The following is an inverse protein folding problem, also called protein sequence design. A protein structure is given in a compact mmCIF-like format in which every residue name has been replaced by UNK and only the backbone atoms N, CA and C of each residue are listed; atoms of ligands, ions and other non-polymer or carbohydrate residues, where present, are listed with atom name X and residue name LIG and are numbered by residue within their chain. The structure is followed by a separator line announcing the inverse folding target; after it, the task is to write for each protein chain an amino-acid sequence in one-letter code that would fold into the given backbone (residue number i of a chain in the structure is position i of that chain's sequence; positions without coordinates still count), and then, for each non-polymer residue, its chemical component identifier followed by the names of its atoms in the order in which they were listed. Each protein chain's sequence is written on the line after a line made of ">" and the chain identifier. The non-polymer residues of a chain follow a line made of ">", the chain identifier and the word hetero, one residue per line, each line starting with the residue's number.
data_IF_173381859820
#
_entry.id   IF_173381859820
#
_cell.length_a   1.000
_cell.length_b   1.000
_cell.length_c   1.000
_cell.angle_alpha   90.00
_cell.angle_beta   90.00
_cell.angle_gamma   90.00
#
_symmetry.space_group_name_H-M   'P 1'
#
loop_
_entity.id
_entity.type
_entity.pdbx_description
1 polymer ?
#
# COMPACT_ATOMS: atom_id res chain seq x y z
N UNK A 1 -12.03 -37.45 23.95
CA UNK A 1 -12.11 -37.25 25.45
C UNK A 1 -13.73 -37.24 26.17
N UNK A 2 -14.62 -36.78 25.08
CA UNK A 2 -15.79 -36.54 25.32
C UNK A 2 -16.72 -37.45 25.40
N UNK A 3 -16.25 -38.47 26.00
CA UNK A 3 -17.06 -40.20 25.99
C UNK A 3 -16.59 -41.05 27.13
N UNK A 4 -15.63 -40.69 27.86
CA UNK A 4 -14.96 -41.23 29.04
C UNK A 4 -15.95 -40.92 30.11
N UNK A 5 -16.39 -39.65 30.32
CA UNK A 5 -16.98 -39.31 31.67
C UNK A 5 -18.52 -39.81 31.56
N UNK A 6 -18.92 -40.12 31.13
CA UNK A 6 -20.44 -41.13 30.65
C UNK A 6 -19.87 -42.71 31.29
N UNK A 7 -19.27 -42.95 30.35
CA UNK A 7 -18.61 -44.55 30.08
C UNK A 7 -18.22 -44.69 32.15
N UNK A 8 -17.64 -44.14 32.39
CA UNK A 8 -17.03 -44.00 33.87
C UNK A 8 -18.43 -44.06 35.19
N UNK A 9 -18.62 -42.93 34.72
CA UNK A 9 -20.59 -42.82 35.67
C UNK A 9 -21.12 -44.19 35.16
N UNK A 10 -21.18 -44.51 34.51
CA UNK A 10 -22.02 -45.74 33.92
C UNK A 10 -21.40 -47.54 34.62
N UNK A 11 -20.18 -47.45 34.72
CA UNK A 11 -19.06 -48.38 35.17
C UNK A 11 -19.36 -48.16 36.75
N UNK A 12 -19.48 -47.32 37.63
CA UNK A 12 -19.25 -47.13 39.05
C UNK A 12 -20.78 -47.09 39.24
N UNK A 13 -21.87 -46.84 38.97
CA UNK A 13 -22.86 -47.53 39.11
C UNK A 13 -23.42 -48.48 38.51
N UNK A 14 -23.13 -49.22 37.70
CA UNK A 14 -23.35 -50.94 37.52
C UNK A 14 -22.07 -51.34 39.00
N UNK A 15 -21.38 -51.17 39.57
CA UNK A 15 -20.41 -51.97 40.37
C UNK A 15 -21.40 -51.49 41.71
N UNK A 16 -22.23 -50.10 41.55
CA UNK A 16 -23.00 -50.21 42.93
C UNK A 16 -24.26 -50.98 43.16
N UNK A 17 -24.59 -51.02 41.97
CA UNK A 17 -25.55 -51.99 41.97
C UNK A 17 -25.70 -53.84 42.26
N UNK A 18 -24.06 -53.58 42.10
CA UNK A 18 -24.16 -55.40 41.92
C UNK A 18 -23.31 -55.52 43.48
N UNK A 19 -23.24 -54.33 44.24
CA UNK A 19 -22.95 -54.29 45.67
C UNK A 19 -24.15 -54.44 46.26
N UNK A 20 -25.20 -53.78 46.08
CA UNK A 20 -26.29 -53.96 46.78
C UNK A 20 -27.38 -54.96 46.54
N UNK A 21 -27.04 -55.80 45.64
CA UNK A 21 -27.82 -57.17 45.33
C UNK A 21 -26.86 -57.98 45.49
N UNK A 22 -25.55 -58.00 45.92
CA UNK A 22 -25.28 -58.89 47.15
C UNK A 22 -25.83 -58.81 48.64
N UNK A 23 -26.19 -57.24 49.14
CA UNK A 23 -26.28 -57.00 50.81
C UNK A 23 -28.02 -57.86 50.78
N UNK A 24 -28.39 -58.71 49.75
CA UNK A 24 -29.85 -59.37 49.80
C UNK A 24 -31.08 -58.22 50.15
N UNK A 25 -30.90 -56.88 49.83
CA UNK A 25 -32.25 -55.81 49.53
C UNK A 25 -32.81 -55.53 47.97
N UNK A 26 -33.33 -56.06 47.68
CA UNK A 26 -33.83 -56.18 46.11
C UNK A 26 -34.34 -54.51 45.81
N UNK A 27 -35.24 -54.03 47.17
CA UNK A 27 -35.87 -52.59 47.43
C UNK A 27 -34.92 -51.87 46.93
N UNK A 28 -33.78 -51.48 47.70
CA UNK A 28 -32.62 -50.58 47.51
C UNK A 28 -32.07 -50.67 45.98
N UNK A 29 -31.97 -51.66 45.64
CA UNK A 29 -31.38 -52.02 44.24
C UNK A 29 -32.20 -51.31 43.05
N UNK A 30 -33.46 -51.51 43.08
CA UNK A 30 -34.32 -51.11 42.64
C UNK A 30 -34.91 -49.49 42.41
N UNK A 31 -34.68 -48.59 43.77
CA UNK A 31 -34.18 -46.91 43.52
C UNK A 31 -33.41 -46.84 43.03
N UNK A 32 -32.23 -47.81 43.24
CA UNK A 32 -31.18 -46.97 42.46
C UNK A 32 -31.17 -47.05 41.19
N UNK A 33 -31.57 -48.20 40.76
CA UNK A 33 -31.55 -47.99 39.10
C UNK A 33 -32.66 -46.62 38.64
N UNK A 34 -33.67 -47.41 39.63
CA UNK A 34 -34.54 -45.93 39.34
C UNK A 34 -34.48 -44.45 39.40
N UNK A 35 -33.50 -44.60 40.10
CA UNK A 35 -32.98 -42.95 40.72
C UNK A 35 -31.52 -42.65 39.04
N UNK A 36 -31.06 -43.62 38.69
CA UNK A 36 -30.05 -43.69 37.86
C UNK A 36 -30.57 -43.05 36.24
N UNK A 37 -31.70 -44.21 35.90
CA UNK A 37 -32.88 -43.87 34.71
C UNK A 37 -33.28 -42.79 34.86
N UNK A 38 -33.75 -42.28 35.70
CA UNK A 38 -34.38 -40.73 36.14
C UNK A 38 -33.28 -39.66 35.44
N UNK A 39 -32.22 -39.28 36.23
CA UNK A 39 -30.75 -39.14 35.97
C UNK A 39 -30.42 -39.15 34.42
N UNK A 40 -30.24 -40.22 33.78
CA UNK A 40 -29.53 -40.49 32.06
C UNK A 40 -30.87 -39.79 31.47
N UNK A 41 -32.03 -40.30 31.78
CA UNK A 41 -33.41 -39.55 31.10
C UNK A 41 -32.83 -38.02 31.27
N UNK A 42 -32.91 -37.31 32.14
CA UNK A 42 -33.14 -35.88 32.66
C UNK A 42 -31.73 -35.28 31.91
N UNK A 43 -30.83 -35.94 31.77
CA UNK A 43 -29.75 -35.57 31.31
C UNK A 43 -29.87 -35.36 29.62
N UNK A 44 -30.33 -36.61 28.94
CA UNK A 44 -30.52 -36.73 27.62
C UNK A 44 -31.73 -35.66 27.44
N UNK A 45 -32.88 -35.51 28.26
CA UNK A 45 -33.33 -34.36 27.77
C UNK A 45 -32.80 -32.63 28.13
N UNK A 46 -31.62 -33.07 28.70
CA UNK A 46 -31.46 -31.65 28.94
C UNK A 46 -30.21 -31.09 27.79
N UNK A 47 -29.79 -32.30 27.07
CA UNK A 47 -28.54 -32.44 26.24
C UNK A 47 -29.52 -32.17 24.60
N UNK A 48 -30.79 -32.97 24.63
CA UNK A 48 -31.68 -32.07 23.50
C UNK A 48 -32.20 -30.89 23.71
N UNK A 49 -32.37 -30.03 25.19
CA UNK A 49 -32.73 -28.94 25.27
C UNK A 49 -31.75 -28.04 25.24
N UNK A 50 -30.28 -28.24 25.43
CA UNK A 50 -29.41 -27.30 24.85
C UNK A 50 -29.16 -27.73 23.52
N UNK A 51 -28.94 -28.65 22.49
CA UNK A 51 -29.33 -28.34 21.26
C UNK A 51 -30.21 -27.70 20.43
N UNK A 52 -31.35 -28.03 21.67
CA UNK A 52 -32.38 -27.22 20.70
C UNK A 52 -32.78 -25.55 21.19
N UNK A 53 -31.90 -25.37 22.16
CA UNK A 53 -32.11 -24.22 23.18
C UNK A 53 -30.78 -23.25 22.49
N UNK A 54 -29.73 -23.81 22.02
CA UNK A 54 -29.31 -22.93 20.59
C UNK A 54 -30.04 -22.66 19.68
N UNK A 55 -31.29 -23.13 19.28
CA UNK A 55 -32.36 -22.53 18.39
C UNK A 55 -33.33 -21.36 19.24
N UNK A 56 -33.23 -20.73 20.18
CA UNK A 56 -33.96 -19.49 21.08
C UNK A 56 -33.43 -18.52 20.91
N UNK A 57 -33.12 -17.68 19.70
CA UNK A 57 -33.33 -16.06 19.41
C UNK A 57 -33.07 -15.60 18.35
N UNK A 58 -33.92 -15.83 17.57
CA UNK A 58 -33.90 -15.94 15.74
C UNK A 58 -34.02 -13.89 15.98
N UNK A 59 -33.11 -13.26 15.92
CA UNK A 59 -32.74 -12.01 15.60
C UNK A 59 -32.45 -13.12 13.82
N UNK A 60 -33.54 -12.58 13.36
CA UNK A 60 -33.47 -13.18 11.62
C UNK A 60 -32.24 -12.32 11.08
N UNK A 61 -30.89 -13.41 11.25
CA UNK A 61 -30.08 -12.90 10.58
C UNK A 61 -30.30 -12.79 9.51
N UNK A 62 -30.58 -11.75 8.58
CA UNK A 62 -31.51 -11.26 7.56
C UNK A 62 -30.13 -11.11 6.68
N UNK A 63 -29.96 -12.91 5.60
CA UNK A 63 -29.16 -12.88 4.68
C UNK A 63 -28.91 -12.05 3.90
N UNK A 64 -27.76 -11.44 3.84
CA UNK A 64 -27.40 -9.74 3.09
C UNK A 64 -27.78 -10.23 1.91
N UNK A 65 -28.63 -8.81 1.63
CA UNK A 65 -29.49 -8.96 0.19
C UNK A 65 -27.94 -9.16 -0.76
N UNK A 66 -27.46 -9.56 -1.19
CA UNK A 66 -26.49 -9.49 -2.37
C UNK A 66 -26.54 -8.82 -3.59
N UNK A 67 -27.92 -9.05 -4.10
CA UNK A 67 -28.66 -7.66 -4.63
C UNK A 67 -27.98 -6.32 -4.43
N UNK A 68 -27.99 -5.56 -3.16
CA UNK A 68 -28.08 -4.90 -2.95
C UNK A 68 -26.43 -4.55 -2.84
N UNK A 69 -25.49 -5.81 -1.93
CA UNK A 69 -23.91 -5.69 -2.01
C UNK A 69 -23.77 -5.65 -3.39
N UNK A 70 -23.94 -6.15 -4.69
CA UNK A 70 -24.11 -5.96 -5.85
C UNK A 70 -23.48 -4.80 -6.19
N UNK A 71 -25.10 -3.84 -6.28
CA UNK A 71 -25.64 -2.85 -6.62
C UNK A 71 -24.07 -1.21 -6.09
N UNK A 72 -24.33 -1.88 -4.71
CA UNK A 72 -22.92 -1.16 -3.84
C UNK A 72 -21.42 -0.94 -4.44
N UNK A 73 -21.29 -2.16 -4.72
CA UNK A 73 -19.79 -2.91 -5.20
C UNK A 73 -20.06 -2.23 -6.66
N UNK A 74 -20.74 -1.99 -7.51
CA UNK A 74 -21.00 -1.58 -8.64
C UNK A 74 -20.74 -0.43 -8.80
N UNK A 75 -20.70 0.58 -7.82
CA UNK A 75 -20.09 2.29 -7.85
C UNK A 75 -19.33 2.27 -7.51
N UNK A 76 -18.62 1.18 -6.87
CA UNK A 76 -17.02 1.67 -6.91
C UNK A 76 -16.08 1.30 -8.30
N UNK A 77 -15.38 2.49 -8.60
CA UNK A 77 -14.60 2.11 -10.02
C UNK A 77 -13.33 1.24 -9.70
N UNK A 78 -12.72 0.92 -8.66
CA UNK A 78 -11.69 0.14 -8.54
C UNK A 78 -12.26 -1.20 -8.46
N UNK A 79 -11.31 -1.99 -8.66
CA UNK A 79 -11.64 -3.74 -8.74
C UNK A 79 -11.87 -4.13 -6.79
N UNK A 80 -13.36 -4.29 -6.52
CA UNK A 80 -13.71 -4.51 -5.42
C UNK A 80 -14.36 -6.26 -5.74
N UNK A 81 -14.64 -6.83 -4.36
CA UNK A 81 -14.79 -8.33 -3.98
C UNK A 81 -15.32 -8.47 -2.65
N UNK A 82 -16.14 -9.26 -2.62
CA UNK A 82 -16.83 -9.96 -1.19
C UNK A 82 -16.98 -11.24 -1.05
N UNK A 83 -16.51 -11.32 -0.66
CA UNK A 83 -15.81 -13.19 0.21
C UNK A 83 -16.68 -13.69 1.50
N UNK A 84 -17.18 -14.57 1.91
CA UNK A 84 -17.21 -15.77 3.22
C UNK A 84 -16.07 -15.28 3.85
N UNK A 85 -15.81 -16.08 5.18
CA UNK A 85 -14.94 -16.44 5.94
C UNK A 85 -14.13 -17.25 5.60
N UNK A 86 -14.70 -18.45 4.84
CA UNK A 86 -13.79 -19.35 3.84
C UNK A 86 -13.20 -18.84 2.84
N UNK A 87 -13.10 -17.61 2.52
CA UNK A 87 -12.48 -17.02 1.35
C UNK A 87 -13.16 -17.71 -0.12
N UNK A 88 -14.56 -18.23 -0.17
CA UNK A 88 -15.28 -18.12 -1.06
C UNK A 88 -16.21 -17.06 -1.62
N UNK A 89 -16.17 -16.73 -2.84
CA UNK A 89 -16.59 -15.39 -3.69
C UNK A 89 -17.90 -15.18 -3.68
N UNK A 90 -18.73 -14.32 -2.93
CA UNK A 90 -19.83 -13.94 -2.49
C UNK A 90 -20.13 -13.20 -4.18
N UNK A 91 -19.70 -11.77 -4.04
CA UNK A 91 -19.74 -10.99 -5.18
C UNK A 91 -18.67 -10.24 -5.67
N UNK A 92 -18.55 -9.74 -6.95
CA UNK A 92 -17.42 -8.72 -7.55
C UNK A 92 -18.47 -7.57 -8.48
N UNK A 93 -17.56 -6.64 -8.31
CA UNK A 93 -17.93 -5.73 -9.50
C UNK A 93 -17.07 -5.65 -10.61
N UNK A 94 -17.69 -5.23 -11.42
CA UNK A 94 -16.85 -5.37 -12.90
C UNK A 94 -15.75 -5.31 -13.02
N UNK A 95 -14.75 -4.23 -12.81
CA UNK A 95 -13.77 -3.66 -12.84
C UNK A 95 -12.68 -5.01 -12.09
N UNK A 96 -13.61 -5.73 -11.10
CA UNK A 96 -12.93 -6.94 -10.72
C UNK A 96 -12.75 -8.15 -11.87
N UNK A 97 -13.98 -8.53 -12.26
CA UNK A 97 -14.20 -9.59 -12.59
C UNK A 97 -13.11 -9.09 -14.44
N UNK A 98 -13.01 -7.74 -15.15
CA UNK A 98 -12.56 -7.80 -15.87
C UNK A 98 -10.96 -7.85 -15.77
N UNK A 99 -10.59 -7.61 -14.25
CA UNK A 99 -8.83 -7.87 -14.51
C UNK A 99 -8.41 -9.21 -13.58
N UNK A 100 -9.37 -9.80 -13.50
CA UNK A 100 -8.74 -11.27 -12.50
C UNK A 100 -10.21 -12.47 -12.90
N UNK A 101 -10.62 -12.37 -13.96
CA UNK A 101 -11.77 -13.45 -14.27
C UNK A 101 -12.95 -13.25 -13.20
N UNK A 102 -14.17 -13.60 -13.95
CA UNK A 102 -15.49 -13.64 -13.84
C UNK A 102 -15.69 -14.85 -12.22
N UNK A 103 -14.82 -15.70 -12.23
CA UNK A 103 -14.90 -16.47 -10.99
C UNK A 103 -13.74 -16.56 -10.60
N UNK A 104 -12.56 -15.95 -10.21
CA UNK A 104 -11.26 -16.19 -9.92
C UNK A 104 -11.88 -15.58 -8.46
N UNK A 105 -11.44 -16.74 -7.30
CA UNK A 105 -11.66 -16.07 -5.72
C UNK A 105 -10.36 -14.84 -5.61
N UNK A 106 -10.73 -14.20 -4.85
CA UNK A 106 -9.34 -13.30 -4.67
C UNK A 106 -8.31 -13.71 -3.77
N UNK A 107 -8.44 -15.33 -3.04
CA UNK A 107 -7.34 -15.87 -2.59
C UNK A 107 -6.57 -16.92 -3.86
N UNK A 108 -7.06 -16.66 -5.18
CA UNK A 108 -6.84 -18.01 -5.84
C UNK A 108 -6.16 -16.67 -7.17
N UNK A 109 -6.06 -15.56 -6.40
CA UNK A 109 -5.11 -14.29 -7.59
C UNK A 109 -3.66 -14.61 -7.29
N UNK A 110 -3.10 -14.49 -6.47
CA UNK A 110 -1.78 -14.93 -5.95
C UNK A 110 -0.65 -15.83 -7.26
N UNK A 111 -0.01 -15.20 -7.97
CA UNK A 111 0.78 -16.41 -9.18
C UNK A 111 1.64 -17.22 -8.20
N UNK A 112 2.55 -16.87 -7.08
CA UNK A 112 3.70 -17.60 -6.40
C UNK A 112 3.20 -17.79 -4.78
N UNK A 113 3.44 -19.14 -4.25
CA UNK A 113 3.50 -19.47 -2.71
C UNK A 113 3.50 -18.11 -1.78
N UNK A 114 4.50 -17.19 -1.45
CA UNK A 114 4.41 -16.60 -0.91
C UNK A 114 3.29 -15.36 -0.68
N UNK A 115 3.12 -15.04 -2.05
CA UNK A 115 2.12 -14.00 -2.40
C UNK A 115 0.74 -15.27 -1.97
N UNK A 116 0.06 -16.04 -1.65
CA UNK A 116 -1.13 -16.59 -1.33
C UNK A 116 -1.30 -16.96 -0.02
N UNK A 117 0.41 -17.15 0.92
CA UNK A 117 0.38 -17.40 2.27
C UNK A 117 0.27 -15.99 2.62
N UNK A 118 0.54 -14.65 1.91
CA UNK A 118 0.32 -12.86 2.74
C UNK A 118 -0.79 -12.91 2.73
N UNK A 119 -1.83 -13.42 1.19
CA UNK A 119 -3.30 -13.12 1.35
C UNK A 119 -3.79 -14.04 2.29
N UNK A 120 -3.40 -15.54 2.53
CA UNK A 120 -3.93 -15.89 3.54
C UNK A 120 -3.85 -15.09 4.93
N UNK A 121 -2.77 -14.65 5.69
CA UNK A 121 -2.45 -14.07 6.37
C UNK A 121 -3.09 -12.95 6.61
N UNK A 122 -2.97 -12.00 5.78
CA UNK A 122 -4.23 -10.76 5.45
C UNK A 122 -5.26 -11.69 5.68
N UNK A 123 -6.22 -12.09 5.36
CA UNK A 123 -7.41 -12.61 5.28
C UNK A 123 -7.37 -13.23 7.32
N UNK A 124 -7.00 -13.77 7.65
CA UNK A 124 -6.95 -13.99 9.48
C UNK A 124 -7.27 -12.83 10.11
N UNK A 125 -6.02 -11.92 9.77
CA UNK A 125 -5.96 -11.04 10.52
C UNK A 125 -7.34 -9.84 10.51
N UNK A 126 -7.57 -9.56 9.36
CA UNK A 126 -8.33 -9.23 8.93
C UNK A 126 -10.22 -9.71 9.85
N UNK A 127 -10.46 -10.84 10.02
CA UNK A 127 -11.13 -11.75 10.44
C UNK A 127 -10.89 -11.62 11.95
N UNK A 128 -10.18 -11.12 12.64
CA UNK A 128 -9.65 -11.30 14.00
C UNK A 128 -9.44 -9.50 14.36
N UNK A 129 -9.10 -8.82 13.67
CA UNK A 129 -8.89 -7.36 13.89
C UNK A 129 -10.17 -6.65 13.52
N UNK A 130 -10.62 -6.68 12.14
CA UNK A 130 -11.43 -6.26 11.55
C UNK A 130 -10.96 -5.59 10.48
N UNK A 131 -9.73 -5.56 10.12
CA UNK A 131 -8.97 -4.91 8.98
C UNK A 131 -7.61 -5.47 9.14
N UNK A 132 -7.24 -5.60 7.66
CA UNK A 132 -6.00 -6.39 7.34
C UNK A 132 -5.33 -6.33 5.33
N UNK A 133 -4.37 -6.09 5.27
CA UNK A 133 -3.31 -5.93 4.28
C UNK A 133 -2.58 -6.32 3.78
N UNK A 134 -2.58 -6.43 2.12
CA UNK A 134 -1.23 -7.21 2.02
C UNK A 134 -1.11 -6.19 0.82
N UNK A 135 0.97 -5.94 0.68
CA UNK A 135 1.01 -5.27 -0.51
C UNK A 135 2.24 -5.85 -1.36
N UNK A 136 2.28 -5.97 -2.80
CA UNK A 136 3.14 -6.61 -3.59
C UNK A 136 3.03 -7.82 -4.04
N UNK A 137 1.66 -8.08 -4.08
CA UNK A 137 1.34 -9.46 -3.97
C UNK A 137 1.51 -9.98 -5.20
N UNK A 138 2.13 -10.79 -6.07
CA UNK A 138 2.45 -11.12 -7.40
C UNK A 138 1.45 -12.06 -8.04
N UNK A 139 0.49 -11.15 -9.66
CA UNK A 139 -0.36 -11.39 -10.50
C UNK A 139 0.00 -11.77 -11.48
N UNK A 140 -1.00 -12.89 -12.23
CA UNK A 140 -0.14 -12.78 -13.50
C UNK A 140 0.12 -11.69 -14.55
N UNK A 141 -0.74 -10.17 -14.34
CA UNK A 141 -0.18 -9.34 -14.90
C UNK A 141 0.67 -8.30 -14.16
N UNK A 142 0.60 -8.01 -13.03
CA UNK A 142 1.13 -6.76 -12.27
C UNK A 142 1.12 -7.47 -10.48
N UNK A 143 2.20 -6.48 -9.89
CA UNK A 143 2.24 -6.96 -8.24
C UNK A 143 1.26 -5.87 -8.01
N UNK A 144 0.27 -6.22 -6.82
CA UNK A 144 -0.71 -5.34 -6.88
C UNK A 144 -0.82 -5.34 -4.65
N UNK A 145 -1.44 -4.50 -4.82
CA UNK A 145 -2.01 -3.84 -3.35
C UNK A 145 -3.30 -4.15 -2.90
N UNK A 146 -3.86 -5.08 -1.87
CA UNK A 146 -4.94 -5.60 -1.53
C UNK A 146 -4.93 -5.32 -0.17
N UNK A 147 -6.52 -4.72 0.32
CA UNK A 147 -6.70 -4.25 1.76
C UNK A 147 -8.76 -5.04 2.29
N UNK A 148 -8.44 -5.36 3.35
CA UNK A 148 -9.35 -6.52 3.32
C UNK A 148 -10.03 -5.61 4.50
N UNK A 149 -11.49 -5.37 4.89
CA UNK A 149 -12.26 -4.89 6.15
C UNK A 149 -13.60 -6.09 6.32
N UNK A 150 -13.63 -6.36 7.85
CA UNK A 150 -14.36 -7.29 8.00
C UNK A 150 -15.99 -6.55 8.01
N UNK A 151 -16.94 -6.87 7.09
CA UNK A 151 -18.08 -6.88 7.13
C UNK A 151 -19.27 -8.02 7.56
N UNK A 152 -20.34 -7.05 8.09
CA UNK A 152 -21.26 -7.95 8.79
C UNK A 152 -21.44 -8.31 10.10
N UNK A 153 -22.48 -8.19 10.64
CA UNK A 153 -22.97 -8.15 11.87
C UNK A 153 -23.55 -9.77 12.29
N UNK A 154 -22.70 -10.34 12.99
CA UNK A 154 -23.20 -11.88 13.29
C UNK A 154 -23.32 -12.88 12.44
N UNK A 155 -22.69 -13.90 13.31
CA UNK A 155 -22.29 -15.36 13.12
C UNK A 155 -21.58 -15.30 11.76
N UNK A 156 -21.78 -14.75 10.61
CA UNK A 156 -21.46 -14.83 9.43
C UNK A 156 -20.55 -13.87 9.07
N UNK A 157 -19.00 -13.96 9.35
CA UNK A 157 -17.96 -12.90 8.95
C UNK A 157 -17.96 -12.90 7.15
N UNK A 158 -17.98 -11.82 6.92
CA UNK A 158 -18.09 -11.57 5.16
C UNK A 158 -16.33 -10.49 5.11
N UNK A 159 -15.87 -10.83 4.15
CA UNK A 159 -14.70 -9.64 3.91
C UNK A 159 -14.89 -8.94 2.66
N UNK A 160 -14.76 -7.73 3.09
CA UNK A 160 -14.27 -6.99 1.30
C UNK A 160 -13.34 -6.86 1.18
N UNK A 161 -12.96 -7.22 -0.09
CA UNK A 161 -11.51 -7.36 -0.75
C UNK A 161 -11.63 -5.82 -1.78
N UNK A 162 -11.02 -5.02 -1.33
CA UNK A 162 -10.73 -3.67 -2.18
C UNK A 162 -8.25 -3.79 -2.66
N UNK A 163 -9.04 -3.52 -4.22
CA UNK A 163 -7.39 -3.74 -4.32
C UNK A 163 -7.67 -2.24 -5.05
N UNK A 164 -6.84 -1.62 -4.59
CA UNK A 164 -5.93 -0.40 -5.22
C UNK A 164 -5.75 -0.14 -6.15
N UNK A 165 -5.64 1.17 -7.19
CA UNK A 165 -4.47 0.65 -8.30
C UNK A 165 -3.41 1.36 -7.98
N UNK A 166 -2.53 0.69 -8.13
CA UNK A 166 -1.05 0.72 -7.02
C UNK A 166 -0.82 2.70 -7.41
N UNK A 167 -0.91 3.64 -6.26
CA UNK A 167 -0.60 4.77 -5.68
C UNK A 167 -0.45 5.21 -7.06
N UNK A 168 -0.36 6.48 -7.84
CA UNK A 168 0.25 7.06 -8.78
C UNK A 168 1.00 7.29 -8.43
N UNK A 169 2.82 6.76 -8.92
CA UNK A 169 3.95 7.23 -8.22
C UNK A 169 3.96 8.50 -8.11
N UNK A 170 3.79 9.19 -6.77
CA UNK A 170 4.33 10.69 -6.02
C UNK A 170 5.64 11.24 -6.79
N UNK A 171 4.97 11.76 -8.04
CA UNK A 171 5.78 12.28 -9.05
C UNK A 171 7.15 13.27 -8.63
N UNK A 172 6.29 14.32 -7.49
CA UNK A 172 7.48 14.83 -6.84
C UNK A 172 8.68 13.77 -6.03
N UNK A 173 8.02 13.06 -5.22
CA UNK A 173 9.10 11.97 -4.59
C UNK A 173 9.99 11.11 -5.87
N UNK A 174 9.79 11.19 -6.72
CA UNK A 174 10.16 10.44 -8.05
C UNK A 174 11.16 11.43 -8.42
N UNK A 175 11.16 12.31 -8.54
CA UNK A 175 11.58 14.11 -9.09
C UNK A 175 12.40 14.00 -8.25
N UNK A 176 12.26 14.11 -6.58
CA UNK A 176 13.22 14.38 -5.73
C UNK A 176 14.42 13.25 -5.82
N UNK A 177 13.84 11.88 -5.93
CA UNK A 177 15.28 10.43 -5.73
C UNK A 177 16.13 11.04 -7.36
N UNK A 178 15.45 11.88 -8.61
CA UNK A 178 16.44 11.96 -9.52
C UNK A 178 17.37 12.91 -9.11
N UNK A 179 16.56 14.13 -8.80
CA UNK A 179 17.59 15.56 -8.57
C UNK A 179 18.49 15.19 -7.30
N UNK A 180 17.92 14.48 -6.35
CA UNK A 180 19.38 13.83 -5.20
C UNK A 180 20.28 12.58 -5.83
N UNK A 181 20.27 12.13 -6.83
CA UNK A 181 20.69 10.80 -7.48
C UNK A 181 21.46 11.27 -8.73
N UNK A 182 21.36 10.15 -9.92
CA UNK A 182 22.03 10.46 -11.03
C UNK A 182 22.25 10.92 -12.18
N UNK A 183 20.90 11.79 -12.15
CA UNK A 183 20.40 13.36 -12.68
C UNK A 183 20.90 14.53 -12.28
N UNK A 184 20.51 14.32 -11.28
CA UNK A 184 21.62 15.57 -9.99
C UNK A 184 23.25 15.10 -9.83
N UNK A 185 23.53 14.65 -10.01
CA UNK A 185 25.22 13.91 -10.24
C UNK A 185 26.03 14.61 -11.74
N UNK A 186 24.53 14.30 -12.61
CA UNK A 186 25.20 14.65 -14.26
C UNK A 186 25.22 16.31 -14.14
N UNK A 187 24.01 16.75 -13.31
CA UNK A 187 23.65 18.20 -13.41
C UNK A 187 24.96 18.99 -12.70
N UNK A 188 25.13 18.19 -11.75
CA UNK A 188 26.60 18.85 -10.85
C UNK A 188 27.57 19.20 -12.24
N UNK A 189 28.36 17.80 -12.75
CA UNK A 189 29.40 17.85 -13.47
C UNK A 189 29.20 18.69 -14.39
N UNK A 190 28.11 19.71 -14.47
CA UNK A 190 28.08 20.29 -15.59
C UNK A 190 27.88 21.79 -15.03
N UNK A 191 28.52 21.72 -13.68
CA UNK A 191 28.33 23.32 -12.87
C UNK A 191 27.21 23.25 -12.63
N UNK A 192 26.10 22.88 -12.55
CA UNK A 192 24.52 23.29 -12.14
C UNK A 192 24.05 22.96 -11.21
N UNK A 193 24.04 23.69 -10.06
CA UNK A 193 23.11 23.21 -8.55
C UNK A 193 21.61 23.06 -8.96
N UNK A 194 21.14 22.32 -8.50
CA UNK A 194 19.72 21.64 -8.29
C UNK A 194 19.02 22.09 -6.91
N UNK A 195 17.62 22.10 -7.09
CA UNK A 195 16.84 22.70 -5.61
C UNK A 195 15.37 22.29 -6.13
N UNK A 196 15.21 21.21 -5.60
CA UNK A 196 13.97 20.84 -5.91
C UNK A 196 13.02 21.22 -4.76
N UNK A 197 11.93 21.89 -5.27
CA UNK A 197 10.48 22.31 -3.81
C UNK A 197 9.30 21.96 -4.47
N UNK A 198 8.28 21.79 -3.27
CA UNK A 198 7.24 21.72 -3.22
C UNK A 198 6.28 23.03 -3.22
N UNK A 199 4.82 22.80 -3.83
CA UNK A 199 4.31 24.10 -3.73
C UNK A 199 3.70 24.84 -2.76
N UNK A 200 4.68 24.34 -1.06
CA UNK A 200 4.58 25.42 0.18
C UNK A 200 6.55 25.99 0.00
N UNK A 201 6.96 25.46 -0.72
CA UNK A 201 8.34 26.20 -1.06
C UNK A 201 9.29 25.74 -0.15
N UNK A 202 9.07 24.51 0.18
CA UNK A 202 9.83 23.77 1.07
C UNK A 202 10.72 22.52 0.02
N UNK A 203 11.95 22.84 0.47
CA UNK A 203 12.63 21.88 -0.38
C UNK A 203 12.87 20.35 0.00
N UNK A 204 12.61 19.35 -1.45
CA UNK A 204 12.20 18.16 -0.74
C UNK A 204 13.63 17.67 -1.41
N UNK A 205 14.11 18.05 -2.31
CA UNK A 205 15.68 17.39 -2.73
C UNK A 205 16.92 18.52 -3.32
N UNK A 206 18.15 18.29 -3.48
CA UNK A 206 19.18 19.05 -3.41
C UNK A 206 19.91 18.40 -4.36
N UNK A 207 20.80 18.62 -5.12
CA UNK A 207 21.56 17.81 -5.85
C UNK A 207 23.20 18.04 -4.85
N UNK A 208 24.22 17.21 -4.85
CA UNK A 208 25.06 16.85 -4.17
C UNK A 208 25.88 18.51 -3.77
N UNK A 209 26.01 19.65 -4.94
CA UNK A 209 26.92 21.08 -4.77
C UNK A 209 25.87 21.43 -4.18
N UNK A 210 24.28 21.83 -4.64
CA UNK A 210 23.63 22.47 -3.75
C UNK A 210 23.34 22.34 -2.21
N UNK A 211 23.64 21.03 -1.97
CA UNK A 211 23.13 20.45 -0.90
C UNK A 211 24.71 20.86 0.57
N UNK A 212 25.96 20.29 -0.19
CA UNK A 212 26.77 21.00 0.37
C UNK A 212 27.23 22.66 0.56
N UNK A 213 26.55 23.20 -0.12
CA UNK A 213 26.49 25.06 -0.28
C UNK A 213 25.95 25.44 0.82
N UNK A 214 24.51 25.00 1.05
CA UNK A 214 23.44 25.43 1.32
C UNK A 214 22.63 25.14 2.20
N UNK A 215 22.82 23.71 2.41
CA UNK A 215 21.99 22.88 3.33
C UNK A 215 22.95 22.71 4.73
N UNK A 216 22.65 22.75 5.61
CA UNK A 216 23.59 22.88 6.92
C UNK A 216 23.28 21.17 7.49
N UNK A 217 24.38 20.41 7.87
CA UNK A 217 24.34 19.00 7.98
C UNK A 217 23.34 18.67 9.34
N UNK A 218 23.32 19.69 10.09
CA UNK A 218 21.96 19.44 11.42
C UNK A 218 21.25 20.04 11.13
N UNK A 219 20.41 20.44 10.27
CA UNK A 219 18.68 20.79 10.09
C UNK A 219 18.28 19.76 10.47
N UNK A 220 16.95 20.20 11.55
CA UNK A 220 15.65 19.71 11.80
C UNK A 220 14.71 20.48 11.43
N UNK A 221 13.87 19.53 10.66
CA UNK A 221 12.30 19.74 10.16
C UNK A 221 12.19 19.79 8.69
N UNK A 222 11.53 20.82 8.12
CA UNK A 222 11.41 21.11 6.82
C UNK A 222 12.27 22.40 6.48
N UNK A 223 13.08 22.65 5.41
CA UNK A 223 13.18 23.90 5.31
C UNK A 223 13.21 24.47 3.93
N UNK A 224 12.55 25.63 4.06
CA UNK A 224 12.20 26.51 3.03
C UNK A 224 13.11 27.31 2.27
N UNK A 225 13.28 27.15 0.73
CA UNK A 225 14.16 27.44 -0.23
C UNK A 225 14.83 28.99 0.21
N UNK A 226 13.59 29.56 0.39
CA UNK A 226 13.75 31.52 0.70
C UNK A 226 14.55 31.32 1.71
N UNK A 227 15.07 30.36 2.82
CA UNK A 227 15.83 30.30 3.99
C UNK A 227 16.80 30.17 3.63
N UNK A 228 17.36 29.66 2.66
CA UNK A 228 18.94 29.03 1.95
C UNK A 228 18.65 29.98 0.87
N UNK A 229 17.87 31.01 0.44
CA UNK A 229 18.48 31.84 -0.97
C UNK A 229 18.47 33.43 -0.39
N UNK A 230 19.62 34.65 -1.01
CA UNK A 230 19.40 35.42 -0.85
C UNK A 230 18.93 36.06 -2.24
N UNK A 231 18.09 37.18 -2.58
CA UNK A 231 18.21 38.11 -3.87
C UNK A 231 19.10 39.27 -4.06
N UNK A 232 20.17 39.50 -4.64
CA UNK A 232 20.50 40.73 -4.76
C UNK A 232 19.65 41.52 -5.57
N UNK A 233 20.32 42.85 -5.45
CA UNK A 233 19.52 44.02 -6.03
C UNK A 233 19.61 44.28 -7.72
N UNK A 234 20.18 42.72 -8.32
CA UNK A 234 20.25 42.96 -9.49
C UNK A 234 19.70 41.51 -10.29
N UNK A 235 18.68 40.93 -9.43
CA UNK A 235 18.05 40.08 -9.36
C UNK A 235 18.56 38.32 -9.27
N UNK A 236 20.05 38.16 -9.19
CA UNK A 236 21.25 37.26 -8.92
C UNK A 236 20.68 36.64 -7.54
N UNK A 237 21.01 35.57 -7.12
CA UNK A 237 20.57 34.59 -6.08
C UNK A 237 22.07 34.55 -5.48
N UNK A 238 22.08 34.58 -4.09
CA UNK A 238 23.17 34.08 -3.29
C UNK A 238 23.02 32.94 -2.33
N UNK A 239 23.83 31.76 -2.19
CA UNK A 239 23.45 30.96 -1.16
C UNK A 239 23.63 32.21 0.22
N UNK A 240 22.89 32.04 1.42
CA UNK A 240 22.98 32.50 2.78
C UNK A 240 24.17 32.10 3.77
N UNK A 241 23.99 30.70 3.12
CA UNK A 241 25.73 29.72 4.19
C UNK A 241 26.51 30.35 3.75
N UNK A 242 27.09 31.02 2.24
CA UNK A 242 28.09 31.50 1.98
C UNK A 242 28.54 32.68 2.36
N UNK A 243 26.87 33.39 2.95
CA UNK A 243 27.73 35.04 3.41
C UNK A 243 27.64 35.76 1.89
N UNK A 244 27.31 37.28 2.37
CA UNK A 244 27.66 38.35 1.57
C UNK A 244 28.75 38.47 0.34
N UNK A 245 30.20 37.40 0.50
CA UNK A 245 30.84 37.42 -0.28
C UNK A 245 31.09 35.95 -0.85
N UNK A 246 29.54 35.69 -0.94
CA UNK A 246 29.40 34.41 -1.82
C UNK A 246 29.20 34.61 -2.91
N UNK A 247 29.57 33.90 -3.98
CA UNK A 247 29.20 34.17 -5.60
C UNK A 247 27.70 34.49 -6.00
N UNK A 248 27.81 35.31 -7.07
CA UNK A 248 26.01 35.30 -7.60
C UNK A 248 26.05 34.83 -8.40
N UNK A 249 24.69 33.75 -8.52
CA UNK A 249 24.01 33.07 -9.14
C UNK A 249 23.03 32.90 -9.93
N UNK A 250 22.78 32.96 -11.05
CA UNK A 250 22.06 32.95 -11.87
C UNK A 250 20.85 32.19 -11.69
N UNK A 251 18.93 32.14 -11.01
CA UNK A 251 18.36 31.14 -10.95
C UNK A 251 17.16 31.02 -12.21
N UNK A 252 16.76 29.89 -12.22
CA UNK A 252 15.95 29.37 -13.45
C UNK A 252 15.28 28.20 -12.80
N UNK A 253 13.41 28.75 -12.68
CA UNK A 253 12.67 28.17 -12.41
C UNK A 253 12.55 27.05 -12.76
N UNK A 254 11.78 25.50 -13.14
CA UNK A 254 11.26 24.96 -14.19
C UNK A 254 10.00 24.63 -13.32
N UNK A 255 9.07 25.15 -13.63
CA UNK A 255 7.75 24.53 -12.55
C UNK A 255 7.50 23.20 -13.04
N UNK A 256 7.04 22.47 -11.95
CA UNK A 256 6.63 20.81 -11.81
C UNK A 256 5.41 20.49 -13.00
N UNK A 257 4.55 21.68 -13.46
CA UNK A 257 3.34 21.43 -13.56
C UNK A 257 3.31 23.07 -14.57
N UNK A 258 3.65 23.23 -15.51
CA UNK A 258 3.48 24.38 -16.49
C UNK A 258 2.39 25.21 -16.73
N UNK A 259 1.08 24.32 -16.23
CA UNK A 259 -0.44 24.90 -16.50
C UNK A 259 -0.99 25.67 -14.98
N UNK A 260 -0.38 24.70 -13.77
CA UNK A 260 -0.72 25.51 -12.83
C UNK A 260 0.62 26.17 -12.21
N UNK A 261 0.27 27.52 -12.28
CA UNK A 261 0.88 28.28 -10.91
C UNK A 261 0.88 27.96 -9.95
N UNK A 262 1.64 26.57 -9.19
CA UNK A 262 1.65 25.90 -8.16
C UNK A 262 2.93 26.49 -7.42
N UNK A 263 3.87 27.35 -7.87
CA UNK A 263 5.22 27.50 -6.97
C UNK A 263 5.88 25.88 -7.09
N UNK A 264 5.25 24.87 -7.22
CA UNK A 264 6.29 23.83 -7.44
C UNK A 264 7.63 23.42 -8.41
N UNK A 265 8.35 23.10 -8.11
CA UNK A 265 9.20 23.16 -9.50
C UNK A 265 10.91 22.96 -8.83
N UNK A 266 11.93 22.79 -10.29
CA UNK A 266 12.96 22.66 -9.91
C UNK A 266 13.91 23.72 -9.71
N UNK A 267 14.76 24.51 -9.25
CA UNK A 267 15.54 26.04 -9.41
C UNK A 267 16.62 25.09 -9.90
N UNK A 268 17.09 25.90 -11.09
CA UNK A 268 18.55 25.82 -11.72
C UNK A 268 19.25 26.81 -11.22
N UNK A 269 20.60 26.43 -10.48
CA UNK A 269 21.59 27.69 -10.37
C UNK A 269 22.86 27.52 -11.04
N UNK A 270 23.04 28.59 -11.60
CA UNK A 270 24.33 28.91 -12.23
C UNK A 270 25.15 29.93 -11.68
N UNK A 271 26.29 29.65 -11.75
CA UNK A 271 27.60 30.56 -11.53
C UNK A 271 27.38 32.00 -12.34
N UNK A 272 27.03 33.49 -11.78
CA UNK A 272 26.73 34.36 -12.77
C UNK A 272 28.04 35.19 -13.11
N UNK A 273 29.40 34.68 -12.44
CA UNK A 273 30.59 35.43 -12.73
C UNK A 273 31.12 34.26 -14.44
N UNK A 274 31.04 32.63 -14.60
CA UNK A 274 30.87 32.51 -16.08
C UNK A 274 29.78 33.22 -16.85
N UNK A 275 29.97 34.51 -17.30
CA UNK A 275 29.77 34.96 -18.60
C UNK A 275 29.07 34.17 -19.45
N UNK A 276 27.80 34.20 -19.73
CA UNK A 276 26.93 33.27 -20.00
C UNK A 276 27.43 32.64 -21.48
N UNK A 277 28.42 31.51 -20.74
CA UNK A 277 28.94 30.34 -21.65
C UNK A 277 28.15 29.92 -23.23
N UNK A 278 27.09 30.45 -23.29
CA UNK A 278 26.69 29.97 -24.03
C UNK A 278 27.01 30.45 -25.81
N UNK A 279 28.22 31.37 -25.78
CA UNK A 279 29.22 31.61 -26.83
C UNK A 279 30.49 30.42 -26.57
N UNK A 280 30.93 29.65 -26.13
CA UNK A 280 31.54 28.73 -25.88
C UNK A 280 31.12 27.93 -27.79
N UNK A 281 32.42 27.96 -28.62
CA UNK A 281 32.41 27.26 -29.99
C UNK A 281 32.22 25.65 -29.81
N UNK A 282 32.02 24.97 -28.90
CA UNK A 282 31.47 23.99 -28.27
C UNK A 282 30.01 24.19 -28.05
N UNK A 283 29.19 25.12 -27.31
CA UNK A 283 28.24 25.00 -27.49
C UNK A 283 27.02 25.17 -29.28
N UNK A 284 27.64 26.10 -29.61
CA UNK A 284 27.83 26.15 -30.73
C UNK A 284 27.79 24.82 -31.69
N UNK A 285 29.16 24.05 -31.87
CA UNK A 285 28.97 22.91 -32.50
C UNK A 285 27.97 22.13 -32.19
N UNK A 286 27.63 21.66 -31.23
CA UNK A 286 26.50 21.01 -30.68
C UNK A 286 25.09 21.53 -30.98
N UNK A 287 24.77 23.11 -31.08
CA UNK A 287 23.40 23.22 -31.85
C UNK A 287 23.82 22.38 -33.14
N UNK A 288 24.58 23.43 -33.94
CA UNK A 288 24.80 22.58 -35.27
C UNK A 288 24.78 21.01 -35.65
N UNK A 289 25.22 20.42 -34.57
CA UNK A 289 24.96 18.99 -35.06
C UNK A 289 23.64 18.25 -34.52
N UNK A 290 22.77 19.24 -33.48
CA UNK A 290 21.39 19.05 -33.78
C UNK A 290 20.45 19.70 -34.68
N UNK A 291 20.80 20.00 -35.66
CA UNK A 291 20.14 20.46 -36.60
C UNK A 291 19.85 19.39 -37.89
N UNK A 292 18.84 19.37 -37.98
CA UNK A 292 18.56 17.60 -39.00
C UNK A 292 18.49 18.21 -40.87
N UNK A 293 19.57 19.27 -40.78
CA UNK A 293 20.10 20.14 -42.21
C UNK A 293 21.48 19.65 -42.16
N UNK A 294 22.20 18.53 -43.02
CA UNK A 294 23.32 18.46 -43.66
C UNK A 294 24.06 20.25 -43.62
N UNK A 295 24.67 20.75 -42.85
CA UNK A 295 25.15 21.57 -42.77
C UNK A 295 26.93 21.74 -42.75
N UNK A 296 27.57 22.29 -43.82
CA UNK A 296 29.08 22.12 -44.21
C UNK A 296 29.69 23.58 -43.91
N UNK A 297 30.40 23.34 -43.10
CA UNK A 297 31.25 24.74 -42.71
C UNK A 297 32.64 24.65 -43.72
N UNK A 298 32.34 26.25 -44.48
CA UNK A 298 32.95 26.71 -45.12
C UNK A 298 34.45 28.12 -45.16
N UNK A 299 35.30 27.69 -45.12
CA UNK A 299 36.43 28.92 -45.01
C UNK A 299 36.51 29.97 -45.91
N UNK A 300 36.79 30.97 -45.78
CA UNK A 300 36.98 32.53 -46.43
C UNK A 300 37.04 31.80 -48.15
N UNK A 301 38.58 30.95 -48.18
CA UNK A 301 38.58 30.12 -49.19
C UNK A 301 38.39 29.16 -49.76
N UNK A 302 37.25 28.53 -49.70
CA UNK A 302 36.16 27.69 -50.17
C UNK A 302 36.52 26.52 -49.49
N UNK A 303 37.12 26.16 -48.79
CA UNK A 303 37.42 24.72 -48.18
C UNK A 303 36.60 24.41 -46.79
N UNK A 304 35.89 23.10 -47.29
CA UNK A 304 35.21 22.70 -46.29
C UNK A 304 35.93 22.34 -44.76
N UNK A 305 35.47 22.91 -43.37
CA UNK A 305 36.17 22.52 -42.70
C UNK A 305 35.38 21.57 -42.02
N UNK A 306 34.18 21.58 -42.05
CA UNK A 306 33.44 20.11 -40.57
C UNK A 306 32.58 19.95 -42.13
N UNK A 307 31.71 18.67 -41.61
CA UNK A 307 30.69 18.67 -41.89
C UNK A 307 30.04 17.13 -41.05
N UNK A 308 28.04 17.58 -40.91
CA UNK A 308 27.29 16.58 -40.31
C UNK A 308 26.24 15.70 -40.95
N UNK A 309 26.70 14.31 -40.81
CA UNK A 309 25.74 13.65 -41.71
C UNK A 309 24.59 12.89 -40.70
#
# INVERSE_FOLDING_TARGET
>A
MRWLVPALVAMAALSGAVLFWALGQPFAAGLFLAGLAAMLVAAFVIDRRTVAVSKSDGMAITKPDLSLVAAALSLQKEAAAVTDASGALLSANAAYRDRFGLSTSPLGIANDEDSAEALDAARRIALRDGLGSASGISTVSTPINVDLLKVGAGGGASLLWSFPKASKPNLLKVAAGRIAGTTGNRLAAAGVMAALINEEGILLAGNQPFSDRAVEENHEGPVHFTDLVTTTEEGLLRLKREGEGGPALRGVHVPFDPEKDSGAGTFLLFDATEKASLANSDNVQVLLELLPLGLALVDRDGRFLTMNT
#
